data_IF_000713800200
#
_entry.id   IF_000713800200
#
_cell.length_a   1.000
_cell.length_b   1.000
_cell.length_c   1.000
_cell.angle_alpha   90.00
_cell.angle_beta   90.00
_cell.angle_gamma   90.00
#
_symmetry.space_group_name_H-M   'P 1'
#
loop_
_entity.id
_entity.type
_entity.pdbx_description
1 polymer ?
#
# COMPACT_ATOMS: atom_id res chain seq x y z
N UNK A 1 -7.54 -9.41 -6.87
CA UNK A 1 -5.74 -8.72 -6.41
C UNK A 1 -5.58 -7.49 -5.62
N UNK A 2 -6.66 -6.26 -5.57
CA UNK A 2 -6.44 -5.92 -4.40
C UNK A 2 -6.51 -6.49 -2.52
N UNK A 3 -8.09 -7.18 -3.09
CA UNK A 3 -8.15 -7.82 -1.41
C UNK A 3 -7.26 -8.71 -1.17
N UNK A 4 -6.68 -9.65 -1.70
CA UNK A 4 -5.74 -10.14 -2.12
C UNK A 4 -3.65 -10.23 -1.32
N UNK A 5 -3.59 -8.84 -1.89
CA UNK A 5 -2.29 -7.81 -1.39
C UNK A 5 -2.77 -7.17 -0.39
N UNK A 6 -4.07 -6.35 -0.46
CA UNK A 6 -4.74 -6.32 1.24
C UNK A 6 -4.30 -6.79 2.33
N UNK A 7 -4.68 -8.37 2.16
CA UNK A 7 -4.98 -9.80 3.41
C UNK A 7 -3.33 -9.86 3.42
N UNK A 8 -2.64 -9.82 2.97
CA UNK A 8 -0.96 -10.30 2.97
C UNK A 8 -0.16 -9.20 3.94
N UNK A 9 -0.60 -7.79 2.97
CA UNK A 9 0.08 -6.74 4.01
C UNK A 9 -0.50 -6.71 5.46
N UNK A 10 -1.64 -7.28 5.63
CA UNK A 10 -2.02 -6.25 6.81
C UNK A 10 -1.72 -7.81 8.22
N UNK A 11 -1.32 -9.49 7.42
CA UNK A 11 -0.76 -10.14 7.99
C UNK A 11 0.73 -9.99 8.28
N UNK A 12 1.29 -9.82 6.99
CA UNK A 12 2.86 -8.55 7.29
C UNK A 12 2.97 -8.12 8.58
N UNK A 13 2.24 -6.99 8.05
CA UNK A 13 2.19 -5.70 9.25
C UNK A 13 2.18 -6.24 10.88
N UNK A 14 1.33 -6.90 10.82
CA UNK A 14 0.59 -7.82 12.06
C UNK A 14 1.72 -8.58 12.36
N UNK A 15 1.72 -9.69 12.26
CA UNK A 15 3.15 -10.52 12.23
C UNK A 15 4.39 -9.58 12.85
N UNK A 16 5.06 -8.34 11.82
CA UNK A 16 5.66 -7.08 12.31
C UNK A 16 5.74 -6.68 13.69
N UNK A 17 4.31 -6.07 13.65
CA UNK A 17 4.18 -6.09 15.54
C UNK A 17 4.28 -6.56 16.21
N UNK A 18 3.99 -8.09 16.00
CA UNK A 18 4.19 -9.04 17.27
C UNK A 18 5.62 -9.32 16.92
N UNK A 19 6.53 -9.24 16.70
CA UNK A 19 8.12 -9.52 16.46
C UNK A 19 8.70 -8.30 17.13
N UNK A 20 8.31 -6.91 16.59
CA UNK A 20 8.55 -5.69 17.17
C UNK A 20 8.64 -5.58 19.08
N UNK A 21 7.39 -5.84 19.13
CA UNK A 21 6.59 -5.79 20.60
C UNK A 21 6.61 -7.33 21.18
N UNK A 22 7.65 -7.85 22.26
CA UNK A 22 7.70 -9.05 22.62
C UNK A 22 6.57 -9.55 23.10
N UNK A 23 5.70 -9.15 24.21
CA UNK A 23 4.93 -8.87 24.88
C UNK A 23 3.60 -9.43 23.90
N UNK A 24 3.40 -8.97 22.82
CA UNK A 24 2.59 -9.52 21.96
C UNK A 24 3.15 -10.77 21.57
N UNK A 25 4.03 -10.71 21.42
CA UNK A 25 4.61 -12.55 20.21
C UNK A 25 4.58 -13.58 21.69
N UNK A 26 4.35 -13.26 22.75
CA UNK A 26 3.77 -13.90 24.21
C UNK A 26 2.61 -14.54 23.96
N UNK A 27 1.41 -13.49 23.93
CA UNK A 27 -0.11 -13.73 23.75
C UNK A 27 0.14 -14.81 22.68
N UNK A 28 0.93 -14.86 21.89
CA UNK A 28 0.45 -15.99 20.43
C UNK A 28 1.41 -17.08 20.99
N UNK A 29 2.25 -17.26 21.86
CA UNK A 29 3.14 -17.96 22.38
C UNK A 29 4.41 -18.93 21.43
N UNK A 30 3.90 -18.72 19.93
CA UNK A 30 4.60 -19.77 19.11
C UNK A 30 5.27 -18.32 18.13
N UNK A 31 6.70 -17.78 18.72
CA UNK A 31 7.07 -17.22 18.03
C UNK A 31 7.93 -17.93 16.35
N UNK A 32 8.23 -18.93 16.37
CA UNK A 32 8.73 -19.35 15.86
C UNK A 32 7.44 -19.28 13.91
N UNK A 33 6.56 -19.62 14.62
CA UNK A 33 4.85 -19.69 13.76
C UNK A 33 4.79 -17.66 13.11
N UNK A 34 4.79 -17.57 14.17
CA UNK A 34 4.93 -15.87 13.63
C UNK A 34 5.73 -15.02 12.50
N UNK A 35 6.82 -15.40 13.26
CA UNK A 35 8.09 -15.49 11.71
C UNK A 35 7.98 -15.87 10.22
N UNK A 36 7.35 -17.82 10.39
CA UNK A 36 7.72 -18.13 9.49
C UNK A 36 6.32 -17.37 8.39
N UNK A 37 5.13 -17.01 9.47
CA UNK A 37 3.84 -16.12 8.76
C UNK A 37 4.58 -14.36 8.11
N UNK A 38 5.49 -13.77 8.99
CA UNK A 38 5.98 -12.76 8.74
C UNK A 38 6.79 -13.20 7.53
N UNK A 39 7.54 -13.74 7.49
CA UNK A 39 8.31 -14.18 6.06
C UNK A 39 7.86 -14.45 4.45
N UNK A 40 6.73 -15.51 4.83
CA UNK A 40 5.77 -15.72 3.64
C UNK A 40 4.69 -15.03 3.16
N UNK A 41 4.32 -13.95 3.97
CA UNK A 41 3.66 -13.14 3.59
C UNK A 41 3.93 -12.26 3.34
N UNK A 42 5.39 -11.89 3.65
CA UNK A 42 6.50 -10.57 3.06
C UNK A 42 6.57 -11.52 1.66
N UNK A 43 6.83 -12.27 1.06
CA UNK A 43 7.50 -13.11 -0.02
C UNK A 43 6.32 -12.85 -0.91
N UNK A 44 5.34 -13.43 -0.40
CA UNK A 44 3.98 -13.78 -1.22
C UNK A 44 3.50 -12.26 -2.00
N UNK A 45 3.72 -11.09 -0.91
CA UNK A 45 2.82 -9.96 -1.09
C UNK A 45 3.07 -9.27 -2.45
N UNK A 46 3.93 -9.38 -3.44
CA UNK A 46 4.03 -8.63 -4.72
C UNK A 46 3.14 -9.75 -5.55
N UNK A 47 2.92 -11.26 -5.38
CA UNK A 47 2.03 -12.05 -6.10
C UNK A 47 1.17 -11.90 -6.61
N UNK A 48 -0.27 -11.21 -5.92
CA UNK A 48 -1.21 -10.69 -6.76
C UNK A 48 -1.40 -9.82 -7.46
N UNK A 49 -0.23 -8.65 -7.30
CA UNK A 49 0.15 -7.88 -8.61
C UNK A 49 0.48 -8.45 -9.50
N UNK A 50 1.60 -9.61 -9.52
CA UNK A 50 2.47 -10.35 -10.86
C UNK A 50 1.41 -11.00 -11.37
N UNK A 51 0.36 -11.79 -11.04
CA UNK A 51 -0.63 -12.56 -11.19
C UNK A 51 -1.70 -11.70 -12.06
N UNK A 52 -1.71 -10.85 -11.38
CA UNK A 52 -2.80 -9.68 -11.94
C UNK A 52 -2.47 -9.20 -13.21
N UNK A 53 -0.93 -8.93 -13.47
CA UNK A 53 -0.31 -7.92 -14.69
C UNK A 53 -1.22 -8.98 -16.17
N UNK A 54 -1.54 -10.02 -16.22
CA UNK A 54 -2.08 -10.47 -16.83
C UNK A 54 -3.52 -10.29 -17.93
N UNK A 55 -4.09 -9.33 -16.96
CA UNK A 55 -5.12 -8.63 -17.07
C UNK A 55 -5.21 -7.24 -17.53
N UNK A 56 -5.58 -6.58 -18.66
CA UNK A 56 -5.93 -5.80 -19.42
C UNK A 56 -6.24 -4.79 -18.80
N UNK A 57 -7.31 -5.07 -17.90
CA UNK A 57 -8.43 -3.79 -17.10
C UNK A 57 -6.81 -3.22 -15.85
N UNK A 58 -6.14 -4.33 -15.23
CA UNK A 58 -5.30 -3.63 -14.51
C UNK A 58 -3.93 -2.95 -15.43
N UNK A 59 -3.15 -3.55 -16.19
CA UNK A 59 -2.21 -3.24 -17.22
C UNK A 59 -2.44 -1.40 -17.50
N UNK A 60 -4.19 -1.12 -17.86
CA UNK A 60 -4.68 0.12 -17.82
C UNK A 60 -4.99 1.10 -16.63
N UNK A 61 -5.20 0.90 -15.37
CA UNK A 61 -5.47 0.96 -14.14
C UNK A 61 -3.54 1.18 -14.04
N UNK A 62 -2.83 0.56 -13.51
CA UNK A 62 -1.28 0.54 -13.34
C UNK A 62 -0.69 2.29 -13.93
N UNK A 63 -1.08 1.98 -15.62
CA UNK A 63 -0.84 3.44 -16.14
C UNK A 63 -1.00 4.27 -16.17
N UNK A 64 -2.34 4.49 -15.62
CA UNK A 64 -3.18 5.74 -15.31
C UNK A 64 -2.16 6.28 -13.62
N UNK A 65 -2.44 5.21 -12.60
CA UNK A 65 -1.84 5.45 -11.21
C UNK A 65 -0.35 6.37 -11.56
N UNK A 66 0.68 5.77 -12.55
CA UNK A 66 2.05 5.98 -12.68
C UNK A 66 1.80 7.15 -14.16
N UNK A 67 0.81 7.87 -14.11
CA UNK A 67 0.90 9.17 -15.09
C UNK A 67 0.18 10.25 -14.19
N UNK A 68 1.16 10.82 -13.65
CA UNK A 68 0.91 12.31 -13.22
C UNK A 68 0.09 13.13 -14.66
N UNK A 69 -0.77 14.11 -14.29
CA UNK A 69 -1.63 15.06 -15.06
C UNK A 69 -1.29 16.10 -14.16
N UNK A 70 -1.49 17.70 -15.13
CA UNK A 70 -1.69 19.03 -14.63
C UNK A 70 -2.28 19.55 -13.75
N UNK A 71 -3.67 18.54 -13.72
CA UNK A 71 -4.59 18.65 -12.47
C UNK A 71 -4.05 17.79 -11.01
N UNK A 72 -3.02 16.96 -10.95
CA UNK A 72 -2.36 16.06 -9.95
C UNK A 72 -2.13 17.17 -9.43
N UNK A 73 -1.30 18.45 -10.20
CA UNK A 73 -0.39 19.21 -9.16
C UNK A 73 -1.43 20.07 -8.29
N UNK A 74 -2.79 20.54 -9.14
CA UNK A 74 -3.84 21.43 -8.78
C UNK A 74 -3.93 20.77 -7.05
N UNK A 75 -4.48 19.51 -6.93
CA UNK A 75 -5.05 18.43 -6.13
C UNK A 75 -4.00 18.80 -4.99
N UNK A 76 -2.34 18.10 -5.47
CA UNK A 76 -1.51 18.39 -4.30
C UNK A 76 -1.22 19.77 -3.53
N UNK A 77 -1.38 20.79 -4.55
CA UNK A 77 -1.39 22.24 -4.11
C UNK A 77 -2.64 22.60 -2.86
N UNK A 78 -3.74 22.18 -3.39
CA UNK A 78 -5.19 22.29 -2.65
C UNK A 78 -4.68 21.73 -0.84
N UNK A 79 -4.29 20.07 -1.24
CA UNK A 79 -3.96 19.85 0.34
C UNK A 79 -3.01 20.36 0.93
N UNK A 80 -1.66 20.87 0.25
CA UNK A 80 -0.70 21.75 0.90
C UNK A 80 -1.25 22.84 1.73
N UNK A 81 -2.42 23.54 1.18
CA UNK A 81 -2.91 24.71 1.39
C UNK A 81 -4.12 24.47 2.28
N UNK A 82 -4.32 22.91 2.28
CA UNK A 82 -5.82 22.36 3.51
C UNK A 82 -7.16 22.38 3.05
N UNK A 83 -7.15 23.21 1.43
CA UNK A 83 -8.34 23.52 1.17
C UNK A 83 -9.25 21.94 0.93
N UNK A 84 -10.05 21.99 1.22
CA UNK A 84 -11.15 20.45 1.56
C UNK A 84 -12.00 20.80 0.49
N UNK A 85 -12.31 21.96 -0.13
CA UNK A 85 -13.40 22.12 -1.25
C UNK A 85 -13.26 21.08 -2.13
N UNK A 86 -14.37 20.30 -2.59
CA UNK A 86 -14.57 19.37 -3.57
C UNK A 86 -13.67 19.93 -5.29
N UNK A 87 -14.16 21.43 -5.16
CA UNK A 87 -13.87 22.10 -6.67
C UNK A 87 -12.26 21.98 -6.92
N UNK A 88 -11.45 22.52 -5.70
CA UNK A 88 -10.07 22.33 -5.28
C UNK A 88 -9.06 21.27 -5.73
N UNK A 89 -9.62 20.29 -5.51
CA UNK A 89 -9.28 18.75 -5.52
C UNK A 89 -9.49 17.79 -7.08
N UNK A 90 -9.31 18.70 -8.01
CA UNK A 90 -10.12 17.48 -9.64
C UNK A 90 -8.93 16.22 -9.38
N UNK A 91 -9.34 14.92 -9.49
CA UNK A 91 -8.99 13.83 -9.91
C UNK A 91 -9.64 12.96 -11.09
N UNK A 92 -9.07 12.31 -11.82
CA UNK A 92 -9.20 11.21 -12.49
C UNK A 92 -9.87 9.96 -12.21
N UNK A 93 -9.70 8.81 -12.69
CA UNK A 93 -9.92 7.66 -12.00
C UNK A 93 -9.29 7.54 -10.87
N UNK A 94 -7.98 8.03 -10.61
CA UNK A 94 -7.19 8.18 -9.24
C UNK A 94 -6.80 9.36 -8.79
N UNK A 95 -7.17 9.81 -7.80
CA UNK A 95 -6.61 11.30 -7.43
C UNK A 95 -5.25 11.02 -7.07
N UNK A 96 -4.78 12.48 -6.83
CA UNK A 96 -3.33 12.75 -7.42
C UNK A 96 -2.36 11.64 -5.77
N UNK A 97 -3.28 11.72 -4.27
CA UNK A 97 -3.09 11.06 -3.30
C UNK A 97 -2.90 9.53 -3.28
N UNK A 98 -4.06 8.94 -4.12
CA UNK A 98 -3.44 7.45 -4.44
C UNK A 98 -2.93 7.03 -5.51
N UNK A 99 -2.38 8.05 -6.34
CA UNK A 99 -1.42 7.40 -7.26
C UNK A 99 -0.04 7.89 -6.57
N UNK A 100 0.24 8.78 -5.66
CA UNK A 100 1.56 9.23 -4.63
C UNK A 100 1.54 7.99 -3.79
N UNK A 101 0.28 7.14 -3.21
CA UNK A 101 0.43 6.09 -2.48
C UNK A 101 0.38 4.88 -2.89
N UNK A 102 -0.15 5.00 -3.76
CA UNK A 102 0.23 3.56 -4.95
C UNK A 102 2.07 3.47 -5.57
N UNK A 103 2.24 4.40 -5.89
CA UNK A 103 3.85 4.32 -5.92
C UNK A 103 4.60 3.96 -4.83
N UNK A 104 4.46 4.86 -3.90
CA UNK A 104 5.32 4.59 -2.56
C UNK A 104 5.55 3.64 -2.09
N UNK A 105 4.30 2.94 -1.68
CA UNK A 105 3.73 1.38 -1.17
C UNK A 105 4.34 0.57 -2.51
N UNK A 106 4.04 0.48 -3.24
CA UNK A 106 5.05 -0.51 -4.48
C UNK A 106 6.58 -0.08 -3.62
N UNK A 107 6.85 0.43 -4.21
CA UNK A 107 8.54 0.69 -3.89
C UNK A 107 9.06 0.26 -2.48
N UNK A 108 8.31 1.00 -1.37
CA UNK A 108 8.44 0.21 0.01
C UNK A 108 8.18 -1.28 -0.59
N UNK A 109 7.70 -1.73 -0.88
CA UNK A 109 7.61 -3.46 -0.62
C UNK A 109 8.49 -4.12 -1.39
N UNK A 110 9.24 -3.29 -2.15
CA UNK A 110 10.45 -3.87 -3.32
C UNK A 110 11.63 -4.06 -1.75
N UNK A 111 11.63 -2.76 -1.63
CA UNK A 111 12.92 -2.29 -0.59
C UNK A 111 12.80 -3.09 1.07
N UNK A 112 11.26 -3.51 1.50
CA UNK A 112 10.75 -4.17 2.64
C UNK A 112 11.37 -5.74 1.80
N UNK A 113 11.39 -6.27 0.61
CA UNK A 113 11.36 -7.37 0.16
C UNK A 113 12.85 -7.64 0.31
N UNK A 114 13.57 -6.83 -0.69
CA UNK A 114 15.39 -7.02 -0.60
C UNK A 114 15.40 -6.99 0.88
N UNK A 115 15.48 -6.00 1.80
CA UNK A 115 16.31 -6.18 3.37
C UNK A 115 15.93 -7.42 3.69
N UNK A 116 14.38 -7.90 3.89
CA UNK A 116 14.03 -9.31 4.21
C UNK A 116 14.78 -10.56 3.99
N UNK A 117 14.86 -10.45 2.56
CA UNK A 117 15.47 -11.93 1.95
C UNK A 117 16.95 -11.51 2.48
N UNK A 118 17.53 -10.20 3.05
CA UNK A 118 19.00 -10.41 3.30
C UNK A 118 19.15 -10.90 4.67
N UNK A 119 18.27 -10.31 5.59
CA UNK A 119 18.12 -10.55 6.62
C UNK A 119 17.41 -12.21 6.88
N UNK A 120 16.73 -13.08 6.30
CA UNK A 120 16.36 -14.05 6.44
C UNK A 120 17.67 -15.25 5.86
N UNK A 121 18.32 -14.99 4.79
CA UNK A 121 19.14 -15.97 4.13
C UNK A 121 20.86 -15.46 4.79
N UNK A 122 20.84 -15.77 5.54
CA UNK A 122 22.46 -14.74 6.46
C UNK A 122 23.84 -15.45 5.91
N UNK A 123 23.52 -16.39 4.81
CA UNK A 123 24.84 -16.86 4.16
C UNK A 123 24.95 -15.53 2.70
N UNK A 124 23.76 -14.77 2.73
CA UNK A 124 23.71 -13.74 1.13
C UNK A 124 24.88 -12.87 1.07
N UNK A 125 24.91 -12.10 2.82
CA UNK A 125 25.45 -10.93 2.83
C UNK A 125 26.37 -11.13 3.88
N UNK A 126 27.83 -9.94 4.18
CA UNK A 126 27.99 -9.78 5.25
C UNK A 126 27.03 -9.47 6.71
N UNK A 127 27.94 -9.27 7.60
CA UNK A 127 27.23 -8.76 8.70
C UNK A 127 26.53 -7.74 8.71
N UNK A 128 27.79 -6.68 8.58
CA UNK A 128 27.01 -4.70 8.07
C UNK A 128 26.05 -4.73 6.88
N UNK A 129 25.80 -5.87 5.92
CA UNK A 129 24.69 -5.43 5.14
C UNK A 129 23.57 -5.53 5.88
N UNK A 130 23.36 -7.03 6.69
CA UNK A 130 22.60 -7.57 7.12
C UNK A 130 21.99 -6.31 8.48
N UNK A 131 22.67 -5.50 9.35
CA UNK A 131 22.34 -4.54 10.02
C UNK A 131 21.58 -3.52 9.40
N UNK A 132 22.46 -2.95 8.15
CA UNK A 132 21.82 -1.80 7.48
C UNK A 132 20.77 -2.66 7.16
N UNK A 133 20.24 -3.65 6.35
CA UNK A 133 19.22 -3.88 6.33
C UNK A 133 18.17 -4.34 6.97
N UNK A 134 18.47 -4.65 8.68
CA UNK A 134 17.21 -4.49 9.63
C UNK A 134 17.06 -3.03 10.04
N UNK A 135 17.97 -2.32 10.06
CA UNK A 135 17.54 -0.69 10.54
C UNK A 135 16.82 -0.09 9.67
N UNK A 136 16.81 -0.55 7.84
CA UNK A 136 16.25 0.26 7.10
C UNK A 136 14.73 -0.71 7.07
N UNK A 137 14.34 -1.88 7.40
CA UNK A 137 13.56 -2.77 7.60
C UNK A 137 12.83 -2.30 8.74
N UNK A 138 13.56 -2.09 9.93
CA UNK A 138 12.26 -1.50 10.72
C UNK A 138 12.16 -0.06 10.65
N UNK A 139 12.32 0.87 9.94
CA UNK A 139 12.04 1.99 9.83
C UNK A 139 10.64 2.42 9.11
N UNK A 140 11.32 1.42 8.16
CA UNK A 140 10.54 1.62 6.62
C UNK A 140 9.02 0.33 7.28
N UNK A 141 8.98 -0.29 7.73
CA UNK A 141 7.93 -1.18 8.62
C UNK A 141 7.08 -0.33 9.31
N UNK A 142 7.92 1.00 10.18
CA UNK A 142 6.57 1.46 10.94
C UNK A 142 6.55 2.83 10.57
N UNK A 143 7.12 3.38 9.03
CA UNK A 143 6.96 3.93 8.35
C UNK A 143 5.35 3.28 7.09
N UNK A 144 5.64 2.48 7.10
CA UNK A 144 4.15 1.59 6.10
C UNK A 144 3.29 1.53 7.02
N UNK A 145 3.13 0.75 8.98
CA UNK A 145 2.28 0.76 9.67
C UNK A 145 1.67 2.15 9.87
N UNK A 146 2.48 3.53 9.63
CA UNK A 146 1.16 4.82 10.04
C UNK A 146 0.80 4.90 8.46
N UNK A 147 1.10 4.88 7.57
CA UNK A 147 0.26 5.10 6.21
C UNK A 147 -0.62 4.32 5.79
N UNK A 148 -0.29 3.04 6.24
CA UNK A 148 -1.08 2.02 6.11
C UNK A 148 -2.64 2.23 6.92
N UNK A 149 -2.19 2.63 8.11
CA UNK A 149 -3.67 3.32 9.52
C UNK A 149 -4.36 4.02 8.40
N UNK A 150 -3.01 5.13 7.77
CA UNK A 150 -4.42 6.48 7.23
C UNK A 150 -5.06 5.94 6.42
N UNK A 151 -4.41 5.08 5.34
CA UNK A 151 -5.15 4.35 4.16
C UNK A 151 -6.33 3.94 4.45
N UNK A 152 -6.50 3.21 5.59
CA UNK A 152 -7.64 2.31 6.24
C UNK A 152 -9.24 3.51 6.58
N UNK A 153 -8.20 4.94 7.43
CA UNK A 153 -8.85 5.55 8.50
C UNK A 153 -9.70 6.25 6.57
N UNK A 154 -9.25 6.67 5.66
CA UNK A 154 -9.42 7.51 4.41
C UNK A 154 -10.59 6.39 4.10
N UNK A 155 -10.39 5.30 3.79
CA UNK A 155 -10.91 3.84 2.91
C UNK A 155 -12.57 3.92 3.86
N UNK A 156 -12.29 3.84 5.02
CA UNK A 156 -13.69 3.90 6.28
C UNK A 156 -14.56 5.18 5.68
N UNK A 157 -14.08 6.07 5.27
CA UNK A 157 -14.91 7.58 5.41
C UNK A 157 -15.74 7.78 4.48
N UNK A 158 -15.20 6.68 3.16
CA UNK A 158 -16.06 6.47 2.26
C UNK A 158 -16.31 4.93 1.65
N UNK A 159 -17.91 4.70 2.53
CA UNK A 159 -19.09 3.79 2.22
C UNK A 159 -18.36 3.31 0.75
N UNK A 160 -19.01 4.07 -0.59
CA UNK A 160 -19.29 3.59 -1.46
C UNK A 160 -17.87 3.67 -2.56
N UNK A 161 -16.53 4.15 -2.15
CA UNK A 161 -15.34 3.71 -2.51
C UNK A 161 -15.09 2.07 -1.90
N UNK A 162 -15.42 1.62 -0.61
CA UNK A 162 -15.58 0.51 -0.51
C UNK A 162 -16.12 -0.64 -1.23
N UNK A 163 -17.68 -0.08 -1.28
CA UNK A 163 -18.68 -0.84 -2.07
C UNK A 163 -17.80 -1.14 -3.56
N UNK A 164 -17.22 0.09 -4.09
CA UNK A 164 -16.24 -0.08 -5.16
C UNK A 164 -14.72 -1.09 -5.13
N UNK A 165 -14.35 -1.11 -4.42
CA UNK A 165 -13.61 -2.15 -4.15
C UNK A 165 -14.01 -3.44 -4.31
N UNK A 166 -15.25 -3.96 -3.66
CA UNK A 166 -16.00 -5.10 -3.17
C UNK A 166 -16.72 -5.45 -4.70
N UNK A 167 -17.57 -4.87 -5.44
CA UNK A 167 -18.75 -4.92 -6.31
C UNK A 167 -17.59 -4.64 -7.93
N UNK A 168 -16.93 -4.05 -7.92
CA UNK A 168 -16.50 -3.40 -9.31
C UNK A 168 -16.82 -1.98 -9.55
N UNK A 169 -18.25 -1.47 -9.30
CA UNK A 169 -19.37 -0.59 -9.80
C UNK A 169 -19.34 0.47 -8.30
N UNK A 170 -19.37 1.83 -8.59
CA UNK A 170 -19.50 2.62 -7.78
C UNK A 170 -20.84 3.68 -8.87
N UNK A 171 -21.54 4.54 -7.39
CA UNK A 171 -22.78 5.41 -8.25
C UNK A 171 -22.25 6.39 -9.29
N UNK A 172 -23.14 6.53 -10.08
CA UNK A 172 -22.73 7.94 -11.11
C UNK A 172 -22.24 8.91 -10.51
N UNK A 173 -23.40 10.16 -9.45
CA UNK A 173 -23.07 10.54 -8.92
C UNK A 173 -22.00 11.16 -7.85
N UNK A 174 -21.64 9.50 -6.94
CA UNK A 174 -20.38 9.84 -6.65
C UNK A 174 -19.12 10.07 -7.50
N UNK A 175 -19.10 9.09 -8.57
CA UNK A 175 -17.61 9.23 -9.55
C UNK A 175 -17.78 10.67 -9.84
N UNK A 176 -18.99 11.33 -10.83
CA UNK A 176 -18.79 12.80 -10.81
C UNK A 176 -18.63 14.02 -9.92
N UNK A 177 -18.50 13.39 -8.68
CA UNK A 177 -18.80 14.70 -7.59
C UNK A 177 -16.69 14.55 -7.24
N UNK A 178 -16.65 12.95 -6.72
CA UNK A 178 -15.04 12.43 -6.31
C UNK A 178 -13.83 12.54 -7.07
N UNK A 179 -14.50 12.48 -8.57
CA UNK A 179 -13.84 11.63 -9.70
C UNK A 179 -13.99 12.56 -11.29
N UNK A 180 -14.39 14.07 -10.90
CA UNK A 180 -14.86 14.69 -12.05
C UNK A 180 -13.85 14.78 -13.33
N UNK A 181 -12.74 14.27 -13.36
CA UNK A 181 -12.20 13.93 -14.52
C UNK A 181 -11.99 12.69 -15.12
N UNK A 182 -12.77 12.00 -14.56
CA UNK A 182 -12.90 10.22 -14.75
C UNK A 182 -12.80 10.36 -16.32
N UNK A 183 -14.05 10.81 -17.23
CA UNK A 183 -14.34 10.61 -18.20
C UNK A 183 -13.62 11.05 -19.53
N UNK A 184 -12.79 12.16 -18.98
CA UNK A 184 -12.07 12.11 -19.66
C UNK A 184 -10.76 12.03 -20.02
N UNK A 185 -10.28 10.97 -19.17
CA UNK A 185 -9.10 10.65 -19.22
C UNK A 185 -8.68 9.00 -19.60
#
# INVERSE_FOLDING_TARGET
MHRATGALMLLCVATAGCLYVPQLAELVGRRALVVTLHEWSGLLLPGPLLLGLGSRALRADLRRLNRFLPYDKEWLRAVRRRDARPEARPAGKFNAGQKLYAGWIAGAVLVMLGTGLLMWFTGLAPVLWRTSATFVHDWLALAIGVVLLGHLGMAYGDPQARRGMRTGTVDRAWAEREHPRWKEE
#
